data_IF_968187885667
#
_entry.id   IF_968187885667
#
_cell.length_a   1.000
_cell.length_b   1.000
_cell.length_c   1.000
_cell.angle_alpha   90.00
_cell.angle_beta   90.00
_cell.angle_gamma   90.00
#
_symmetry.space_group_name_H-M   'P 1'
#
loop_
_entity.id
_entity.type
_entity.pdbx_description
1 polymer ?
#
# COMPACT_ATOMS: atom_id res chain seq x y z
N UNK A 1 21.78 19.98 -2.42
CA UNK A 1 20.57 20.75 -1.58
C UNK A 1 20.90 19.93 -0.32
N UNK A 2 20.87 20.84 0.97
CA UNK A 2 21.34 20.19 2.09
C UNK A 2 20.10 19.14 2.23
N UNK A 3 20.18 17.73 2.62
CA UNK A 3 19.11 16.90 2.79
C UNK A 3 18.67 17.32 4.14
N UNK A 4 17.17 17.00 4.62
CA UNK A 4 16.91 16.71 5.88
C UNK A 4 17.89 15.64 6.69
N UNK A 5 18.17 15.66 7.96
CA UNK A 5 19.17 15.29 8.95
C UNK A 5 18.39 13.45 9.30
N UNK A 6 17.26 13.60 9.14
CA UNK A 6 16.27 12.17 8.98
C UNK A 6 16.73 11.45 7.89
N UNK A 7 16.86 12.17 7.04
CA UNK A 7 16.38 11.19 5.65
C UNK A 7 17.81 10.74 5.46
N UNK A 8 18.88 11.40 5.72
CA UNK A 8 20.09 10.93 5.74
C UNK A 8 20.25 9.89 6.53
N UNK A 9 20.05 9.63 7.91
CA UNK A 9 19.71 8.88 8.74
C UNK A 9 19.08 7.37 8.82
N UNK A 10 18.03 7.65 7.81
CA UNK A 10 17.32 6.34 7.42
C UNK A 10 18.02 5.72 6.47
N UNK A 11 18.55 6.42 5.30
CA UNK A 11 19.52 5.76 4.61
C UNK A 11 21.00 5.16 4.73
N UNK A 12 21.29 6.02 5.72
CA UNK A 12 22.55 5.01 6.61
C UNK A 12 22.42 4.00 6.87
N UNK A 13 21.18 3.50 7.74
CA UNK A 13 20.79 2.51 8.50
C UNK A 13 20.57 1.57 7.64
N UNK A 14 20.02 2.02 6.59
CA UNK A 14 18.73 0.79 5.77
C UNK A 14 20.82 0.64 4.66
N UNK A 15 21.29 1.36 4.47
CA UNK A 15 22.47 0.72 3.82
C UNK A 15 23.32 -0.06 4.46
N UNK A 16 23.61 0.23 6.04
CA UNK A 16 24.15 -0.74 6.95
C UNK A 16 23.96 -1.91 7.49
N UNK A 17 21.85 -2.02 7.28
CA UNK A 17 21.75 -3.24 6.96
C UNK A 17 21.63 -4.33 6.15
N UNK A 18 21.97 -3.66 4.67
CA UNK A 18 21.87 -4.70 3.54
C UNK A 18 23.52 -5.19 3.06
N UNK A 19 23.76 -4.08 3.49
CA UNK A 19 25.39 -3.98 3.45
C UNK A 19 25.94 -4.59 4.58
N UNK A 20 25.86 -5.86 4.71
CA UNK A 20 26.48 -6.19 6.15
C UNK A 20 28.08 -6.14 6.58
N UNK A 21 28.59 -5.31 7.75
CA UNK A 21 29.58 -5.23 8.10
C UNK A 21 30.20 -4.16 7.73
N UNK A 22 29.12 -3.22 6.68
CA UNK A 22 29.48 -1.90 6.34
C UNK A 22 29.58 -0.89 7.21
N UNK A 23 29.90 0.32 7.37
CA UNK A 23 29.69 1.65 8.14
C UNK A 23 29.68 2.69 7.07
N UNK A 24 28.99 3.58 7.83
CA UNK A 24 28.13 4.62 6.30
C UNK A 24 29.44 5.84 6.96
N UNK A 25 30.09 5.79 6.15
CA UNK A 25 31.05 7.25 6.34
C UNK A 25 30.16 8.91 5.85
N UNK A 26 29.36 8.99 4.86
CA UNK A 26 28.95 9.66 4.12
C UNK A 26 27.93 9.63 3.64
N UNK A 27 27.01 10.08 3.43
CA UNK A 27 25.49 9.89 2.91
C UNK A 27 25.05 11.68 2.25
N UNK A 28 25.00 11.92 1.28
CA UNK A 28 24.53 13.20 0.29
C UNK A 28 23.72 12.73 -0.62
N UNK A 29 22.23 13.40 -0.34
CA UNK A 29 21.18 13.64 -1.50
C UNK A 29 21.40 14.06 -2.84
N UNK A 30 21.63 13.65 -3.64
CA UNK A 30 22.15 14.24 -5.14
C UNK A 30 20.91 14.58 -5.73
N UNK A 31 20.09 14.49 -5.77
CA UNK A 31 18.84 14.46 -6.49
C UNK A 31 17.62 14.20 -5.91
N UNK A 32 16.85 14.47 -6.64
CA UNK A 32 14.86 13.77 -6.21
C UNK A 32 14.44 14.27 -7.53
N UNK A 33 13.65 12.78 -8.04
CA UNK A 33 12.90 12.87 -9.18
C UNK A 33 11.86 12.56 -9.10
N UNK A 34 10.55 12.68 -9.40
CA UNK A 34 8.72 12.57 -9.56
C UNK A 34 8.86 11.61 -10.72
N UNK A 35 8.61 10.14 -10.83
CA UNK A 35 8.76 9.45 -12.14
C UNK A 35 7.01 8.88 -11.83
N UNK A 36 6.38 9.48 -12.60
CA UNK A 36 4.87 8.75 -12.29
C UNK A 36 4.12 9.59 -10.98
N UNK A 37 3.66 8.85 -9.77
CA UNK A 37 3.08 9.44 -8.34
C UNK A 37 3.66 9.08 -7.59
N UNK A 38 5.13 8.55 -7.50
CA UNK A 38 6.10 8.45 -6.87
C UNK A 38 7.22 9.51 -6.67
N UNK A 39 8.13 9.83 -5.87
CA UNK A 39 9.12 10.56 -5.87
C UNK A 39 10.61 9.93 -5.13
N UNK A 40 11.58 9.43 -6.59
CA UNK A 40 12.77 9.04 -5.82
C UNK A 40 13.20 9.98 -5.46
N UNK A 41 13.91 9.91 -4.26
CA UNK A 41 15.41 10.81 -4.08
C UNK A 41 16.55 9.88 -4.00
N UNK A 42 17.40 10.27 -4.41
CA UNK A 42 18.91 9.98 -4.94
C UNK A 42 19.79 9.97 -3.89
N UNK A 43 20.50 9.31 -3.58
CA UNK A 43 21.93 9.52 -2.48
C UNK A 43 23.01 8.92 -2.75
N UNK A 44 24.08 9.23 -2.93
CA UNK A 44 25.32 8.69 -2.97
C UNK A 44 25.68 8.74 -1.77
N UNK A 45 26.24 7.70 -1.67
CA UNK A 45 26.88 7.03 0.43
C UNK A 45 27.83 5.99 0.24
N UNK A 46 28.87 6.49 1.00
CA UNK A 46 30.52 6.02 1.09
C UNK A 46 30.37 5.53 2.29
N UNK A 47 30.59 3.89 1.98
CA UNK A 47 31.02 3.17 3.34
C UNK A 47 32.29 3.29 3.63
N UNK A 48 32.51 2.55 4.51
CA UNK A 48 34.09 2.03 4.83
C UNK A 48 34.87 0.80 3.87
N UNK A 49 33.93 0.27 2.91
CA UNK A 49 34.14 -0.86 2.16
C UNK A 49 34.12 0.04 0.56
N UNK A 50 32.98 0.52 0.35
CA UNK A 50 32.32 0.68 -0.93
C UNK A 50 31.61 2.18 -1.29
N UNK A 51 30.87 2.25 -2.27
CA UNK A 51 30.39 3.30 -3.15
C UNK A 51 28.88 3.03 -3.53
N UNK A 52 28.00 3.72 -2.89
CA UNK A 52 26.71 3.52 -3.76
C UNK A 52 25.62 4.10 -3.94
N UNK A 53 25.00 4.63 -5.24
CA UNK A 53 23.44 4.84 -4.91
C UNK A 53 22.27 4.30 -4.39
N UNK A 54 21.96 5.04 -3.53
CA UNK A 54 20.57 4.61 -2.96
C UNK A 54 19.42 5.49 -3.58
N UNK A 55 18.29 4.52 -4.38
CA UNK A 55 17.27 5.32 -4.57
C UNK A 55 16.06 4.81 -3.49
N UNK A 56 15.33 5.75 -3.19
CA UNK A 56 13.81 5.47 -2.62
C UNK A 56 12.99 4.56 -3.51
N UNK A 57 11.73 4.53 -2.71
CA UNK A 57 10.29 4.42 -2.97
C UNK A 57 10.41 3.21 -4.00
N UNK A 58 11.07 1.87 -3.94
CA UNK A 58 10.90 1.40 -2.49
C UNK A 58 12.28 1.58 -2.48
N UNK A 59 13.15 1.57 -1.39
CA UNK A 59 14.38 1.83 -0.95
C UNK A 59 15.60 0.30 -1.41
N UNK A 60 16.65 0.77 -2.18
CA UNK A 60 17.36 -0.18 -2.48
C UNK A 60 18.67 0.72 -2.89
N UNK A 61 19.95 -0.15 -3.04
CA UNK A 61 21.60 0.09 -3.20
C UNK A 61 21.68 -0.56 -4.68
N UNK A 62 22.30 0.15 -4.97
CA UNK A 62 23.34 0.00 -6.19
C UNK A 62 25.02 0.53 -6.35
N UNK A 63 25.95 -0.90 -6.31
CA UNK A 63 27.49 -0.72 -6.40
C UNK A 63 27.71 0.80 -7.43
N UNK A 64 28.34 1.34 -7.16
CA UNK A 64 29.15 2.31 -8.62
C UNK A 64 29.69 1.67 -9.27
N UNK A 65 30.78 0.48 -8.70
CA UNK A 65 31.53 -0.27 -9.68
C UNK A 65 30.62 -0.88 -10.65
N UNK A 66 29.13 -0.97 -10.65
CA UNK A 66 27.95 -1.90 -11.84
C UNK A 66 27.66 -0.55 -12.45
N UNK A 67 26.93 0.40 -10.95
CA UNK A 67 26.47 1.79 -11.88
C UNK A 67 27.34 3.37 -11.67
N UNK A 68 28.29 3.23 -13.32
CA UNK A 68 29.00 3.96 -13.03
C UNK A 68 28.14 5.75 -12.80
N UNK A 69 27.19 6.01 -13.02
CA UNK A 69 26.25 7.47 -13.12
C UNK A 69 24.76 6.55 -12.16
N UNK A 70 24.41 8.09 -11.33
CA UNK A 70 23.13 8.14 -11.25
C UNK A 70 21.68 8.17 -12.10
N UNK A 71 22.20 8.71 -13.29
CA UNK A 71 21.18 8.02 -14.39
C UNK A 71 20.41 7.00 -14.54
N UNK A 72 22.01 6.00 -14.79
CA UNK A 72 21.69 4.96 -15.32
C UNK A 72 21.15 4.06 -13.61
N UNK A 73 21.80 4.20 -12.74
CA UNK A 73 21.18 3.64 -11.50
C UNK A 73 19.90 3.92 -11.17
N UNK A 74 19.53 4.56 -11.84
CA UNK A 74 17.51 5.90 -11.47
C UNK A 74 16.91 4.65 -12.66
N UNK A 75 17.38 4.20 -14.13
CA UNK A 75 16.46 4.39 -15.17
C UNK A 75 16.68 2.59 -14.51
N UNK A 76 17.54 2.19 -14.41
CA UNK A 76 17.70 0.81 -13.78
C UNK A 76 16.29 0.32 -12.47
N UNK A 77 16.46 1.00 -11.71
CA UNK A 77 15.73 0.89 -10.63
C UNK A 77 14.40 1.44 -10.99
N UNK A 78 13.94 2.23 -11.66
CA UNK A 78 12.60 2.12 -12.43
C UNK A 78 12.29 1.22 -13.52
N UNK A 79 13.26 0.90 -14.05
CA UNK A 79 12.88 -0.36 -15.32
C UNK A 79 12.84 -2.15 -14.53
N UNK A 80 13.00 -2.24 -13.36
CA UNK A 80 12.98 -2.52 -12.54
C UNK A 80 11.62 -2.95 -11.65
N UNK A 81 11.62 -1.87 -10.89
CA UNK A 81 10.35 -1.70 -10.42
C UNK A 81 9.12 -1.61 -11.56
N UNK A 82 9.18 -1.04 -12.70
CA UNK A 82 8.24 -1.61 -13.68
C UNK A 82 7.95 -2.73 -14.20
N UNK A 83 8.90 -3.77 -13.83
CA UNK A 83 8.25 -5.07 -14.48
C UNK A 83 8.09 -5.65 -12.65
N UNK A 84 8.32 -5.94 -11.80
CA UNK A 84 7.99 -5.89 -10.63
C UNK A 84 6.70 -5.38 -10.29
N UNK A 85 5.92 -4.49 -11.14
CA UNK A 85 5.00 -3.91 -10.55
C UNK A 85 4.04 -4.51 -11.86
N UNK A 86 4.92 -4.29 -13.11
CA UNK A 86 3.69 -5.25 -14.36
C UNK A 86 3.99 -7.11 -14.21
N UNK A 87 4.62 -7.41 -13.21
CA UNK A 87 4.28 -8.74 -12.71
C UNK A 87 3.24 -9.09 -11.14
N UNK A 88 3.31 -7.81 -11.06
CA UNK A 88 1.97 -7.98 -10.11
C UNK A 88 0.72 -7.83 -10.85
N UNK A 89 -0.54 -8.76 -11.08
CA UNK A 89 -1.02 -8.72 -11.83
C UNK A 89 -2.24 -7.50 -11.01
N UNK A 90 -2.23 -6.78 -10.23
CA UNK A 90 -2.82 -6.23 -9.32
C UNK A 90 -2.18 -4.85 -8.86
N UNK A 91 -2.89 -3.58 -8.47
CA UNK A 91 -2.74 -2.55 -8.11
C UNK A 91 -2.66 -2.57 -6.62
N UNK A 92 -2.35 -3.97 -5.60
CA UNK A 92 -2.51 -3.89 -4.60
C UNK A 92 -1.22 -3.44 -4.01
N UNK A 93 -1.03 -2.92 -2.78
CA UNK A 93 0.20 -2.44 -2.06
C UNK A 93 0.70 -3.44 -1.70
N UNK A 94 1.77 -3.66 -1.48
CA UNK A 94 2.42 -5.09 0.09
C UNK A 94 1.31 -5.34 1.53
N UNK A 95 1.14 -3.62 1.72
CA UNK A 95 0.36 -3.60 2.87
C UNK A 95 -1.26 -3.85 2.54
N UNK A 96 -1.91 -4.12 1.61
CA UNK A 96 -2.90 -4.38 0.56
C UNK A 96 -3.10 -5.71 0.92
N UNK A 97 -2.08 -6.75 0.50
CA UNK A 97 -1.36 -7.79 0.40
C UNK A 97 -1.50 -8.81 1.90
N UNK A 98 -1.12 -7.78 2.95
CA UNK A 98 -0.85 -8.18 4.31
C UNK A 98 -1.99 -8.16 5.25
N UNK A 99 -2.69 -7.64 4.83
CA UNK A 99 -4.33 -6.87 5.57
C UNK A 99 -5.53 -8.33 4.88
N UNK A 100 -5.29 -8.83 3.69
CA UNK A 100 -6.41 -9.49 3.04
C UNK A 100 -5.50 -10.09 2.31
N UNK A 101 -4.71 -11.42 3.20
CA UNK A 101 -3.80 -12.51 2.31
C UNK A 101 -5.00 -13.88 1.39
N UNK A 102 -5.66 -14.05 1.98
CA UNK A 102 -6.45 -14.50 1.36
C UNK A 102 -7.18 -14.32 0.24
N UNK A 103 -7.63 -13.22 0.60
CA UNK A 103 -8.47 -12.48 -0.63
C UNK A 103 -7.96 -12.55 -1.76
N UNK A 104 -6.59 -11.88 -1.69
CA UNK A 104 -5.89 -11.53 -2.82
C UNK A 104 -5.38 -13.10 -3.28
N UNK A 105 -4.95 -13.66 -2.64
CA UNK A 105 -4.57 -15.10 -3.64
C UNK A 105 -5.69 -15.31 -4.11
N UNK A 106 -7.01 -15.36 -3.57
CA UNK A 106 -8.14 -16.30 -4.36
C UNK A 106 -8.32 -15.39 -5.52
N UNK A 107 -8.48 -13.72 -6.09
CA UNK A 107 -8.58 -12.52 -6.33
C UNK A 107 -7.28 -13.33 -7.42
N UNK A 108 -5.89 -12.97 -7.24
CA UNK A 108 -4.79 -13.82 -8.01
C UNK A 108 -5.09 -15.61 -8.80
N UNK A 109 -6.30 -15.92 -8.27
CA UNK A 109 -6.37 -17.34 -9.08
C UNK A 109 -7.55 -17.14 -9.82
N UNK A 110 -8.21 -16.13 -9.76
CA UNK A 110 -9.23 -15.60 -10.53
C UNK A 110 -8.88 -15.29 -11.67
N UNK A 111 -8.05 -14.53 -11.17
CA UNK A 111 -7.24 -13.61 -12.71
C UNK A 111 -6.71 -14.21 -13.65
N UNK A 112 -5.97 -15.64 -13.00
CA UNK A 112 -5.18 -16.54 -13.66
C UNK A 112 -5.80 -17.35 -14.64
N UNK A 113 -7.13 -17.59 -14.12
CA UNK A 113 -8.07 -18.55 -14.33
C UNK A 113 -8.69 -17.99 -15.81
N UNK A 114 -9.01 -16.19 -15.35
CA UNK A 114 -9.85 -15.44 -17.17
C UNK A 114 -8.84 -15.42 -17.60
N UNK A 115 -7.83 -15.66 -17.50
CA UNK A 115 -6.38 -15.39 -19.09
C UNK A 115 -7.02 -17.11 -20.02
N UNK A 116 -7.18 -17.64 -19.23
CA UNK A 116 -7.30 -19.42 -19.78
C UNK A 116 -8.90 -19.37 -20.29
N UNK A 117 -9.95 -18.12 -20.24
CA UNK A 117 -11.54 -18.38 -20.07
C UNK A 117 -11.49 -18.33 -21.58
N UNK A 118 -12.13 -19.04 -22.50
CA UNK A 118 -12.52 -19.23 -23.85
C UNK A 118 -14.17 -19.06 -24.03
N UNK A 119 -15.11 -19.55 -23.20
CA UNK A 119 -15.89 -19.85 -23.45
C UNK A 119 -17.38 -19.28 -22.56
N UNK A 120 -18.26 -19.27 -22.98
CA UNK A 120 -19.48 -18.75 -21.81
C UNK A 120 -19.53 -18.80 -20.46
N UNK A 121 -19.20 -20.36 -20.33
CA UNK A 121 -18.93 -20.85 -18.81
C UNK A 121 -17.94 -20.66 -18.03
N UNK A 122 -16.67 -20.57 -18.39
CA UNK A 122 -15.59 -19.76 -17.83
C UNK A 122 -15.74 -18.86 -17.87
N UNK A 123 -16.61 -17.68 -18.10
CA UNK A 123 -16.84 -16.64 -18.10
C UNK A 123 -18.20 -16.19 -16.76
N UNK A 124 -18.96 -17.16 -16.40
CA UNK A 124 -19.72 -17.34 -15.76
C UNK A 124 -19.02 -17.87 -14.68
N UNK A 125 -17.80 -18.99 -14.70
CA UNK A 125 -16.83 -19.14 -13.44
C UNK A 125 -16.16 -18.26 -12.63
N UNK A 126 -15.64 -17.16 -13.75
CA UNK A 126 -15.18 -15.86 -12.85
C UNK A 126 -15.62 -15.21 -11.92
N UNK A 127 -16.97 -15.12 -12.72
CA UNK A 127 -18.07 -14.04 -11.39
C UNK A 127 -18.49 -15.07 -10.12
N UNK A 128 -18.05 -16.38 -10.34
CA UNK A 128 -18.57 -17.32 -9.02
C UNK A 128 -17.52 -16.99 -8.34
N UNK A 129 -15.72 -17.22 -8.88
CA UNK A 129 -14.44 -16.87 -8.29
C UNK A 129 -14.74 -15.54 -7.49
N UNK A 130 -15.22 -14.64 -8.17
CA UNK A 130 -15.56 -13.18 -7.75
C UNK A 130 -16.31 -13.02 -6.10
N UNK A 131 -17.22 -13.78 -6.65
CA UNK A 131 -18.51 -14.06 -5.51
C UNK A 131 -17.40 -13.96 -4.26
N UNK A 132 -16.92 -15.41 -4.53
CA UNK A 132 -16.39 -15.96 -3.52
C UNK A 132 -15.03 -15.11 -3.04
N UNK A 133 -14.37 -14.72 -3.90
CA UNK A 133 -13.12 -13.50 -3.24
C UNK A 133 -14.09 -12.61 -2.23
N UNK A 134 -15.20 -11.82 -2.55
CA UNK A 134 -16.11 -10.84 -2.06
C UNK A 134 -16.38 -11.23 -0.24
N UNK A 135 -16.56 -12.67 -0.33
CA UNK A 135 -17.20 -13.47 0.72
C UNK A 135 -15.96 -13.59 1.72
N UNK A 136 -14.74 -14.34 1.44
CA UNK A 136 -13.28 -13.80 2.05
C UNK A 136 -12.75 -12.63 2.48
N UNK A 137 -13.14 -11.31 1.66
CA UNK A 137 -12.88 -10.27 1.98
C UNK A 137 -13.74 -9.95 3.38
N UNK A 138 -14.79 -10.34 3.53
CA UNK A 138 -15.68 -9.83 4.50
C UNK A 138 -14.98 -10.59 5.73
N UNK A 139 -14.91 -12.28 5.18
CA UNK A 139 -14.48 -12.85 6.94
C UNK A 139 -13.22 -12.58 7.44
N UNK A 140 -12.13 -12.14 6.32
CA UNK A 140 -10.84 -11.94 6.91
C UNK A 140 -10.65 -10.23 7.76
N UNK A 141 -11.56 -9.60 7.04
CA UNK A 141 -11.60 -8.51 7.64
C UNK A 141 -12.21 -8.54 9.00
N UNK A 142 -13.64 -9.48 9.31
CA UNK A 142 -13.86 -9.73 10.71
C UNK A 142 -13.17 -10.52 11.66
N UNK A 143 -12.08 -11.26 11.09
CA UNK A 143 -11.27 -11.99 11.43
C UNK A 143 -9.85 -11.51 12.52
N UNK A 144 -9.74 -10.80 11.90
CA UNK A 144 -8.55 -9.52 11.57
C UNK A 144 -8.97 -8.56 12.66
N UNK A 145 -9.97 -8.86 13.39
CA UNK A 145 -11.17 -7.56 14.07
C UNK A 145 -10.58 -6.54 14.04
N UNK A 146 -10.33 -6.14 12.37
CA UNK A 146 -9.87 -4.67 11.86
C UNK A 146 -11.62 -3.76 11.96
N UNK A 147 -12.45 -5.03 12.00
CA UNK A 147 -13.99 -4.43 12.02
C UNK A 147 -14.50 -4.91 13.02
N UNK A 148 -14.83 -4.19 14.48
CA UNK A 148 -16.12 -4.69 15.44
C UNK A 148 -17.32 -4.90 15.38
N UNK A 149 -17.87 -5.86 14.26
CA UNK A 149 -19.45 -5.95 14.12
C UNK A 149 -19.62 -6.34 15.19
N UNK A 150 -19.73 -6.86 16.76
CA UNK A 150 -19.89 -7.57 17.70
C UNK A 150 -20.97 -7.71 18.07
N UNK A 151 -21.68 -6.16 17.57
CA UNK A 151 -23.52 -6.47 17.84
C UNK A 151 -24.73 -6.40 16.74
N UNK A 152 -23.80 -6.71 15.74
CA UNK A 152 -25.25 -7.06 14.60
C UNK A 152 -25.04 -8.66 14.23
N UNK A 153 -26.23 -9.01 14.30
CA UNK A 153 -27.00 -10.47 13.85
C UNK A 153 -26.89 -10.26 12.16
N UNK A 154 -25.41 -10.52 11.58
CA UNK A 154 -25.56 -10.36 10.05
C UNK A 154 -25.47 -11.73 10.21
N UNK A 155 -25.74 -12.62 9.15
CA UNK A 155 -25.16 -13.53 8.87
C UNK A 155 -23.89 -13.33 7.92
N UNK A 156 -23.13 -14.12 7.93
CA UNK A 156 -21.30 -14.49 7.38
C UNK A 156 -21.24 -13.91 6.28
N UNK A 157 -22.24 -14.91 5.17
CA UNK A 157 -22.50 -14.68 3.67
C UNK A 157 -23.28 -13.59 3.40
N UNK A 158 -23.75 -12.75 3.66
CA UNK A 158 -24.48 -11.25 3.21
C UNK A 158 -22.89 -10.41 3.58
N UNK A 159 -22.32 -10.24 2.39
CA UNK A 159 -21.28 -9.31 2.30
C UNK A 159 -21.77 -7.84 1.94
N UNK A 160 -23.07 -7.78 1.77
CA UNK A 160 -23.63 -6.45 1.52
C UNK A 160 -23.83 -5.77 2.75
N UNK A 161 -24.65 -6.27 3.40
CA UNK A 161 -24.86 -6.35 5.11
C UNK A 161 -23.79 -5.86 5.69
N UNK A 162 -22.76 -6.99 5.80
CA UNK A 162 -21.29 -6.51 6.20
C UNK A 162 -20.49 -5.78 5.83
N UNK A 163 -19.98 -5.45 4.44
CA UNK A 163 -19.42 -4.16 3.96
C UNK A 163 -20.29 -3.39 4.72
N UNK A 164 -21.85 -2.83 4.35
CA UNK A 164 -22.31 -1.79 4.58
C UNK A 164 -21.94 -1.25 6.22
N UNK A 165 -22.08 -2.07 6.99
CA UNK A 165 -21.80 -1.81 8.67
C UNK A 165 -20.06 -1.38 8.91
N UNK A 166 -19.54 -2.25 8.35
CA UNK A 166 -17.95 -1.73 8.01
C UNK A 166 -17.66 -0.25 7.88
N UNK A 167 -18.36 0.35 6.53
CA UNK A 167 -18.15 1.30 6.31
C UNK A 167 -18.86 2.46 7.28
N UNK A 168 -19.79 2.27 8.04
CA UNK A 168 -20.77 2.50 9.17
C UNK A 168 -19.27 3.12 10.16
N UNK A 169 -18.65 1.67 10.42
CA UNK A 169 -17.46 1.82 11.37
C UNK A 169 -16.76 2.83 10.82
N UNK A 170 -15.95 2.54 10.25
CA UNK A 170 -14.55 2.93 9.68
C UNK A 170 -14.79 4.37 9.10
N UNK A 171 -15.82 4.65 8.08
CA UNK A 171 -15.75 6.33 7.53
C UNK A 171 -17.08 6.76 8.39
N UNK A 172 -16.92 7.05 9.60
CA UNK A 172 -17.63 7.51 10.45
C UNK A 172 -17.97 9.12 10.28
N UNK A 173 -18.70 9.64 10.97
CA UNK A 173 -18.80 11.36 10.52
C UNK A 173 -19.19 12.01 9.68
N UNK A 174 -19.46 13.21 9.17
CA UNK A 174 -19.68 13.94 8.51
C UNK A 174 -18.52 14.27 7.55
N UNK A 175 -17.40 14.21 7.44
CA UNK A 175 -16.25 14.48 6.32
C UNK A 175 -16.23 13.10 6.01
N UNK A 176 -16.64 11.84 6.39
CA UNK A 176 -16.53 10.74 5.62
C UNK A 176 -18.02 10.26 4.82
N UNK A 177 -18.56 11.24 4.81
CA UNK A 177 -20.76 10.92 3.98
C UNK A 177 -20.02 10.42 3.04
N UNK A 178 -19.54 11.43 1.87
CA UNK A 178 -19.50 11.16 0.40
C UNK A 178 -18.45 9.93 0.12
N UNK A 179 -17.54 9.91 1.08
CA UNK A 179 -17.06 8.38 0.82
C UNK A 179 -17.90 6.96 1.08
N UNK A 180 -18.36 7.33 2.43
CA UNK A 180 -19.19 6.02 3.28
C UNK A 180 -20.21 5.98 2.14
N UNK A 181 -21.10 7.00 1.86
CA UNK A 181 -22.01 6.25 0.92
C UNK A 181 -21.81 6.24 -0.69
N UNK A 182 -20.60 6.25 -1.31
CA UNK A 182 -19.89 5.79 -2.06
C UNK A 182 -19.23 4.32 -1.91
N UNK A 183 -18.70 3.75 -0.88
CA UNK A 183 -18.45 2.62 -0.83
C UNK A 183 -19.69 1.63 -0.36
N UNK A 184 -20.68 2.09 -0.29
CA UNK A 184 -21.32 1.57 0.53
C UNK A 184 -22.62 1.27 -1.05
N UNK A 185 -22.51 1.96 -2.29
CA UNK A 185 -23.70 1.84 -3.56
C UNK A 185 -22.55 1.11 -4.07
N UNK A 186 -21.17 1.07 -4.09
CA UNK A 186 -20.10 0.45 -5.28
C UNK A 186 -20.34 -0.99 -4.33
N UNK A 187 -19.65 -1.72 -3.05
CA UNK A 187 -20.22 -2.88 -3.05
C UNK A 187 -21.83 -3.44 -3.21
N UNK A 188 -22.78 -2.82 -3.53
CA UNK A 188 -23.65 -2.88 -3.37
C UNK A 188 -23.97 -3.53 -5.14
N UNK A 189 -23.39 -2.56 -6.00
CA UNK A 189 -23.35 -2.74 -7.40
C UNK A 189 -22.40 -3.41 -7.96
N UNK A 190 -21.34 -3.21 -7.11
CA UNK A 190 -20.40 -4.96 -7.20
C UNK A 190 -20.69 -5.97 -7.08
N UNK A 191 -21.69 -6.66 -5.97
CA UNK A 191 -21.81 -7.70 -5.64
C UNK A 191 -23.04 -8.32 -6.67
N UNK A 192 -24.24 -7.27 -6.88
CA UNK A 192 -25.12 -7.36 -7.91
C UNK A 192 -23.99 -7.63 -9.39
N UNK A 193 -23.29 -7.32 -9.82
CA UNK A 193 -22.77 -7.62 -10.99
C UNK A 193 -21.84 -9.04 -11.09
N UNK A 194 -20.84 -9.32 -9.53
CA UNK A 194 -21.02 -10.49 -10.33
C UNK A 194 -22.09 -12.18 -9.69
N UNK A 195 -23.27 -11.66 -9.42
CA UNK A 195 -24.41 -12.38 -8.86
C UNK A 195 -24.98 -12.43 -10.62
N UNK A 196 -24.55 -11.19 -11.36
CA UNK A 196 -25.44 -11.42 -12.77
C UNK A 196 -24.50 -12.16 -13.95
N UNK A 197 -23.32 -12.52 -13.94
CA UNK A 197 -22.25 -13.14 -14.12
C UNK A 197 -22.48 -14.48 -14.00
N UNK A 198 -22.37 -14.89 -13.11
CA UNK A 198 -22.43 -16.06 -12.62
C UNK A 198 -23.64 -16.69 -13.15
N UNK A 199 -24.95 -16.21 -13.81
CA UNK A 199 -25.82 -16.94 -14.54
C UNK A 199 -26.04 -16.27 -15.61
N UNK A 200 -24.99 -15.48 -16.37
CA UNK A 200 -25.46 -14.82 -17.89
C UNK A 200 -25.14 -15.99 -19.40
N UNK A 201 -26.27 -16.55 -19.81
CA UNK A 201 -25.88 -17.30 -20.79
C UNK A 201 -24.83 -17.47 -21.45
N UNK A 202 -24.93 -16.15 -22.22
CA UNK A 202 -24.14 -14.93 -23.34
C UNK A 202 -22.65 -14.79 -22.97
N UNK A 203 -22.44 -14.88 -21.77
CA UNK A 203 -21.38 -14.16 -20.90
C UNK A 203 -19.97 -13.98 -22.29
N UNK A 204 -19.25 -12.93 -22.08
CA UNK A 204 -18.03 -12.62 -23.05
C UNK A 204 -17.07 -12.05 -21.86
N UNK A 205 -16.08 -12.31 -22.50
CA UNK A 205 -14.64 -11.97 -21.87
C UNK A 205 -14.75 -10.26 -21.51
N UNK A 206 -15.65 -9.20 -22.28
CA UNK A 206 -15.66 -7.96 -21.46
C UNK A 206 -16.29 -8.11 -20.03
N UNK A 207 -17.27 -8.72 -20.31
CA UNK A 207 -18.40 -8.77 -19.23
C UNK A 207 -16.94 -9.39 -18.04
N UNK A 208 -16.69 -10.96 -18.03
CA UNK A 208 -15.83 -11.33 -16.98
C UNK A 208 -14.62 -10.03 -16.49
N UNK A 209 -14.06 -9.68 -17.80
CA UNK A 209 -12.96 -8.39 -17.28
C UNK A 209 -13.51 -7.44 -16.53
N UNK A 210 -14.67 -7.15 -16.87
CA UNK A 210 -15.43 -5.92 -16.16
C UNK A 210 -15.39 -6.39 -14.68
N UNK A 211 -16.33 -7.44 -14.59
CA UNK A 211 -16.62 -8.21 -12.86
C UNK A 211 -15.62 -7.73 -12.54
N UNK A 212 -14.58 -8.53 -12.90
CA UNK A 212 -13.11 -8.91 -12.35
C UNK A 212 -12.09 -7.47 -11.80
N UNK A 213 -12.22 -6.60 -12.45
CA UNK A 213 -11.86 -5.09 -12.03
C UNK A 213 -12.79 -4.40 -11.16
N UNK A 214 -14.23 -4.23 -11.57
CA UNK A 214 -14.91 -4.08 -10.33
C UNK A 214 -14.74 -4.95 -9.21
N UNK A 215 -14.31 -6.07 -8.85
CA UNK A 215 -14.03 -6.53 -7.65
C UNK A 215 -13.05 -6.41 -7.03
N UNK A 216 -11.90 -6.21 -7.32
CA UNK A 216 -10.29 -5.33 -7.88
C UNK A 216 -10.73 -4.07 -6.78
N UNK A 217 -11.16 -3.12 -7.71
CA UNK A 217 -11.80 -1.80 -7.17
C UNK A 217 -12.20 -1.72 -5.79
N UNK A 218 -13.08 -2.84 -5.95
CA UNK A 218 -13.62 -2.90 -3.90
C UNK A 218 -12.87 -3.56 -3.28
N UNK A 219 -12.17 -4.69 -3.40
CA UNK A 219 -11.14 -4.76 -2.55
C UNK A 219 -10.41 -3.97 -2.45
N UNK A 220 -9.58 -2.55 -3.26
CA UNK A 220 -9.10 -1.86 -2.66
C UNK A 220 -9.29 -0.77 -2.03
N UNK A 221 -10.40 -0.11 -2.85
CA UNK A 221 -11.31 0.88 -1.56
C UNK A 221 -11.59 0.53 -0.43
N UNK A 222 -12.17 -0.86 -0.48
CA UNK A 222 -12.03 -1.56 1.01
C UNK A 222 -10.93 -1.25 2.01
N UNK A 223 -9.71 -1.48 1.71
CA UNK A 223 -8.45 -1.72 2.37
C UNK A 223 -8.21 -0.53 2.63
N UNK A 224 -7.84 -0.12 1.49
CA UNK A 224 -8.07 1.92 1.67
C UNK A 224 -8.43 2.49 3.01
N UNK A 225 -10.01 2.41 3.43
CA UNK A 225 -10.60 2.68 4.36
C UNK A 225 -10.36 2.17 5.74
N UNK A 226 -9.79 0.96 5.65
CA UNK A 226 -9.23 0.43 6.77
C UNK A 226 -7.85 0.88 7.10
N UNK A 227 -6.84 0.77 5.94
CA UNK A 227 -5.79 1.52 6.65
C UNK A 227 -6.02 3.19 6.80
N UNK A 228 -7.01 4.05 6.33
CA UNK A 228 -7.21 5.32 6.85
C UNK A 228 -7.48 4.97 8.14
N UNK A 229 -7.97 4.34 8.62
CA UNK A 229 -8.93 4.56 9.75
C UNK A 229 -7.52 4.04 11.06
N UNK A 230 -6.86 3.00 10.95
CA UNK A 230 -5.80 2.89 11.71
C UNK A 230 -4.56 3.55 11.51
N UNK A 231 -4.01 4.02 10.54
CA UNK A 231 -3.21 5.28 10.26
C UNK A 231 -3.98 6.44 10.90
N UNK A 232 -3.38 7.28 11.77
CA UNK A 232 -3.49 8.42 12.64
C UNK A 232 -3.97 9.43 11.36
N UNK A 233 -4.86 10.17 11.63
CA UNK A 233 -4.72 11.14 10.24
C UNK A 233 -3.23 12.06 10.47
N UNK A 234 -3.03 12.34 9.16
CA UNK A 234 -1.61 12.97 8.69
C UNK A 234 -1.54 13.89 9.32
N UNK A 235 -0.73 14.10 10.65
CA UNK A 235 -0.60 15.70 11.49
C UNK A 235 -0.25 16.11 10.38
N UNK A 236 -0.95 17.34 10.30
CA UNK A 236 -0.33 19.02 9.71
C UNK A 236 0.36 19.16 10.17
N UNK A 237 1.53 19.36 10.23
CA UNK A 237 2.81 20.21 10.42
C UNK A 237 2.19 21.56 11.44
N UNK A 238 2.51 21.74 13.10
CA UNK A 238 2.09 22.97 13.79
C UNK A 238 2.24 24.08 13.17
N UNK A 239 4.16 24.45 12.66
CA UNK A 239 4.29 25.34 12.12
C UNK A 239 3.94 25.87 10.46
N UNK A 240 4.13 24.50 9.80
CA UNK A 240 3.87 25.38 7.99
C UNK A 240 2.45 24.30 7.70
N UNK A 241 1.99 23.95 8.68
CA UNK A 241 0.49 22.76 7.74
C UNK A 241 1.01 21.75 6.81
N UNK A 242 1.87 21.73 6.26
CA UNK A 242 2.05 20.73 5.36
C UNK A 242 1.93 19.26 5.93
N UNK A 243 1.84 18.28 5.12
CA UNK A 243 1.28 16.93 5.81
C UNK A 243 2.78 15.57 5.68
N UNK A 244 3.98 16.83 5.06
CA UNK A 244 4.97 16.05 4.98
C UNK A 244 5.40 15.87 6.79
N UNK A 245 5.06 15.22 7.37
CA UNK A 245 5.02 15.04 8.76
C UNK A 245 5.39 13.13 8.42
N UNK A 246 6.93 12.91 9.42
CA UNK A 246 6.85 12.03 9.17
C UNK A 246 7.35 11.13 11.24
N UNK A 247 7.41 10.04 11.20
CA UNK A 247 7.51 9.52 12.25
C UNK A 247 9.69 9.11 11.90
N UNK A 248 10.69 9.83 12.77
CA UNK A 248 11.68 9.84 12.09
C UNK A 248 12.70 9.13 13.52
N UNK A 249 12.97 7.75 13.12
CA UNK A 249 13.87 6.83 14.21
C UNK A 249 14.99 7.81 14.93
N UNK A 250 15.08 7.94 16.21
CA UNK A 250 16.34 7.97 17.11
C UNK A 250 17.20 7.47 17.52
N UNK A 251 18.61 6.67 17.04
CA UNK A 251 18.83 5.47 17.68
C UNK A 251 19.75 6.40 19.38
N UNK A 252 19.60 7.26 19.56
CA UNK A 252 20.09 7.94 20.92
C UNK A 252 19.01 7.91 21.84
N UNK A 253 18.04 7.57 21.13
CA UNK A 253 16.98 7.18 21.80
C UNK A 253 16.60 6.21 22.62
N UNK A 254 17.00 5.20 21.59
CA UNK A 254 16.73 3.96 21.91
C UNK A 254 16.67 3.03 23.32
N UNK A 255 18.03 3.50 23.75
CA UNK A 255 18.06 3.04 25.91
C UNK A 255 17.51 4.04 26.27
N UNK A 256 16.70 5.09 25.96
CA UNK A 256 16.31 6.37 26.76
C UNK A 256 14.79 6.26 26.99
N UNK A 257 13.93 6.07 26.18
CA UNK A 257 12.64 5.90 25.68
C UNK A 257 12.06 4.58 25.46
N UNK A 258 10.88 4.11 25.28
CA UNK A 258 10.16 3.26 24.93
C UNK A 258 9.83 3.04 23.13
N UNK A 259 10.32 4.11 22.95
CA UNK A 259 9.83 4.38 21.67
C UNK A 259 10.53 5.78 21.15
N UNK A 260 11.88 5.03 20.53
CA UNK A 260 13.02 6.03 19.84
C UNK A 260 12.67 6.64 18.73
N UNK A 261 11.42 6.91 18.61
CA UNK A 261 10.97 8.33 17.24
C UNK A 261 10.29 9.92 17.34
N UNK A 262 10.63 10.72 16.97
CA UNK A 262 11.00 11.76 16.98
C UNK A 262 9.46 12.25 16.01
N UNK A 263 8.62 12.97 16.16
CA UNK A 263 7.75 13.34 14.54
C UNK A 263 8.87 14.47 14.07
N UNK A 264 9.07 14.25 12.68
CA UNK A 264 10.06 15.88 11.81
C UNK A 264 8.80 16.04 10.95
N UNK A 265 8.64 17.40 10.58
CA UNK A 265 7.97 17.84 9.40
C UNK A 265 9.53 18.26 8.16
N UNK A 266 9.40 17.55 6.91
CA UNK A 266 10.32 17.18 5.87
C UNK A 266 9.90 18.74 5.47
N UNK A 267 9.11 19.60 5.43
CA UNK A 267 8.70 20.39 4.40
C UNK A 267 9.63 22.21 5.34
N UNK A 268 9.49 22.25 6.89
CA UNK A 268 10.23 23.51 7.45
C UNK A 268 10.70 22.80 8.66
N UNK A 269 11.52 22.05 9.30
CA UNK A 269 11.98 21.13 9.82
C UNK A 269 11.39 21.68 11.31
N UNK A 270 10.09 21.41 11.28
CA UNK A 270 9.88 21.24 13.01
C UNK A 270 10.19 19.88 13.02
N UNK A 271 10.56 19.81 14.72
CA UNK A 271 10.76 18.71 15.51
C UNK A 271 9.14 18.10 16.55
N UNK A 272 8.78 17.62 16.43
CA UNK A 272 7.85 17.33 17.57
C UNK A 272 8.91 17.15 19.45
N UNK A 273 8.22 17.25 20.36
CA UNK A 273 8.24 16.97 21.68
C UNK A 273 9.03 15.55 22.10
N UNK A 274 10.36 15.17 22.45
CA UNK A 274 10.29 14.38 22.85
C UNK A 274 9.66 12.83 23.51
N UNK A 275 9.32 11.91 22.76
CA UNK A 275 8.70 10.99 23.57
C UNK A 275 8.58 10.77 25.17
N UNK A 276 7.50 11.15 26.03
CA UNK A 276 7.59 10.95 27.35
C UNK A 276 7.83 9.68 27.56
N UNK A 277 8.93 9.44 28.93
CA UNK A 277 9.41 8.26 29.47
C UNK A 277 8.73 7.23 29.47
#
# INVERSE_FOLDING_TARGET
>A
MKSPDHQKRSVSEYVELEAEGEKVKRAEKVSSEKIFDTTHDIWDVETNKDHYWVITEPTNLYPHSDFPSMDYALSFHVGLMSRMSASQHTNATDEDIYRAPKTWRQWKQAHEALKLAEEAEDFQAIGARCREVLITLVQELETSKLVRSGDLDIKKSDVKNQLAATYDLLASGNEMRKIRAHLKTNSDSTWELVGWLTHHKNAVLYDAKYVMDATEQLMLNTLSIVIRNEKPRPRRCPNCKSYRVISDFRSELMFKVKHPYVELCEACGWEGDEPES
#
